data_IF_842644806984
#
_entry.id   IF_842644806984
#
_cell.length_a   1.000
_cell.length_b   1.000
_cell.length_c   1.000
_cell.angle_alpha   90.00
_cell.angle_beta   90.00
_cell.angle_gamma   90.00
#
_symmetry.space_group_name_H-M   'P 1'
#
loop_
_entity.id
_entity.type
_entity.pdbx_description
1 polymer ?
#
# COMPACT_ATOMS: atom_id res chain seq x y z
N UNK A 1 3.55 11.04 15.62
CA UNK A 1 3.58 11.63 14.28
C UNK A 1 4.94 12.55 14.00
N UNK A 2 5.42 12.17 13.25
CA UNK A 2 6.91 12.59 13.00
C UNK A 2 6.74 14.13 12.33
N UNK A 3 7.64 15.28 13.16
CA UNK A 3 7.82 16.55 12.76
C UNK A 3 8.24 16.64 11.46
N UNK A 4 7.46 18.02 10.50
CA UNK A 4 8.35 18.47 9.77
C UNK A 4 9.91 18.30 9.34
N UNK A 5 10.80 18.70 10.58
CA UNK A 5 12.14 18.19 10.60
C UNK A 5 12.66 16.71 10.18
N UNK A 6 12.03 15.70 11.00
CA UNK A 6 12.33 14.18 10.45
C UNK A 6 12.06 14.01 8.81
N UNK A 7 10.99 14.66 8.63
CA UNK A 7 10.90 14.72 7.16
C UNK A 7 12.07 14.83 6.46
N UNK A 8 12.57 15.88 6.82
CA UNK A 8 14.02 16.65 6.06
C UNK A 8 14.95 16.18 6.59
N UNK A 9 15.22 15.59 7.27
CA UNK A 9 16.64 14.54 7.10
C UNK A 9 16.23 13.39 7.42
N UNK A 10 15.02 12.71 6.62
CA UNK A 10 15.19 11.15 6.52
C UNK A 10 15.84 10.72 5.36
N UNK A 11 16.88 9.82 5.31
CA UNK A 11 17.37 9.38 4.03
C UNK A 11 15.69 8.72 3.23
N UNK A 12 16.60 8.57 2.07
CA UNK A 12 15.61 7.81 1.12
C UNK A 12 15.42 5.87 1.21
N UNK A 13 16.03 5.63 2.35
CA UNK A 13 16.18 4.03 2.45
C UNK A 13 15.01 4.24 3.58
N UNK A 14 15.07 5.26 4.56
CA UNK A 14 13.92 5.08 5.96
C UNK A 14 12.52 5.80 5.02
N UNK A 15 12.66 6.66 4.42
CA UNK A 15 11.37 6.70 3.53
C UNK A 15 10.89 5.91 3.19
N UNK A 16 11.44 5.00 2.11
CA UNK A 16 10.91 3.94 1.57
C UNK A 16 10.31 2.51 2.95
N UNK A 17 11.04 2.77 3.67
CA UNK A 17 10.83 2.07 4.60
C UNK A 17 9.59 2.15 5.61
N UNK A 18 9.19 3.61 5.54
CA UNK A 18 8.39 4.17 6.45
C UNK A 18 6.97 4.01 5.50
N UNK A 19 6.99 4.38 4.16
CA UNK A 19 6.23 4.07 3.40
C UNK A 19 5.90 3.13 2.58
N UNK A 20 6.54 1.59 3.03
CA UNK A 20 5.93 0.03 2.95
C UNK A 20 5.05 0.09 4.48
N UNK A 21 5.99 0.97 5.52
CA UNK A 21 5.05 0.48 6.59
C UNK A 21 3.27 0.95 6.36
N UNK A 22 3.77 2.02 5.90
CA UNK A 22 2.31 3.02 5.86
C UNK A 22 1.39 1.84 4.95
N UNK A 23 1.75 1.77 4.11
CA UNK A 23 0.86 0.58 2.96
C UNK A 23 0.69 -0.11 3.49
N UNK A 24 1.28 -1.47 4.29
CA UNK A 24 0.88 -2.14 5.38
C UNK A 24 -0.02 -2.48 6.14
N UNK A 25 -0.38 -0.81 6.67
CA UNK A 25 -1.11 -0.49 7.46
C UNK A 25 -2.27 -0.79 6.86
N UNK A 26 -2.07 0.05 5.73
CA UNK A 26 -3.74 0.15 5.19
C UNK A 26 -3.89 -0.60 4.42
N UNK A 27 -3.41 -1.94 4.06
CA UNK A 27 -4.01 -3.01 4.01
C UNK A 27 -4.05 -4.13 5.53
N UNK A 28 -3.89 -3.82 6.41
CA UNK A 28 -4.67 -4.01 7.30
C UNK A 28 -6.02 -3.90 7.82
N UNK A 29 -6.21 -2.48 7.38
CA UNK A 29 -7.25 -1.80 7.35
C UNK A 29 -8.87 -1.99 6.27
N UNK A 30 -7.66 -2.25 5.32
CA UNK A 30 -8.51 -3.20 4.02
C UNK A 30 -9.35 -4.56 4.16
N UNK A 31 -7.82 -5.31 4.83
CA UNK A 31 -8.89 -6.49 5.26
C UNK A 31 -9.79 -6.72 6.47
N UNK A 32 -9.94 -6.22 7.31
CA UNK A 32 -10.69 -6.03 8.22
C UNK A 32 -12.10 -5.18 7.45
N UNK A 33 -12.07 -4.21 6.65
CA UNK A 33 -13.33 -4.10 6.35
C UNK A 33 -14.22 -5.12 4.77
N UNK A 34 -12.99 -5.85 4.53
CA UNK A 34 -13.79 -6.96 3.43
C UNK A 34 -14.31 -7.98 4.60
N UNK A 35 -13.38 -8.34 5.80
CA UNK A 35 -14.12 -9.31 6.73
C UNK A 35 -15.20 -8.73 7.39
N UNK A 36 -15.93 -7.40 7.50
CA UNK A 36 -16.59 -7.03 8.04
C UNK A 36 -17.61 -7.04 6.85
N UNK A 37 -17.60 -7.10 5.62
CA UNK A 37 -18.48 -6.41 4.62
C UNK A 37 -18.91 -8.09 4.11
N UNK A 38 -18.05 -9.13 4.07
CA UNK A 38 -17.93 -10.53 4.36
C UNK A 38 -18.69 -11.29 5.75
N UNK A 39 -18.54 -10.80 6.55
CA UNK A 39 -19.54 -11.59 7.59
C UNK A 39 -20.79 -10.92 7.69
N UNK A 40 -21.23 -9.32 7.42
CA UNK A 40 -22.17 -8.59 6.57
C UNK A 40 -23.03 -9.63 6.19
N UNK A 41 -22.57 -10.29 4.87
CA UNK A 41 -23.60 -11.13 3.68
C UNK A 41 -23.91 -12.40 4.40
N UNK A 42 -23.37 -12.69 5.28
CA UNK A 42 -23.65 -13.45 6.04
C UNK A 42 -24.80 -13.52 6.91
N UNK A 43 -25.08 -12.33 7.70
CA UNK A 43 -25.93 -12.02 8.39
C UNK A 43 -27.41 -11.55 7.65
N UNK A 44 -26.87 -10.73 6.58
CA UNK A 44 -27.99 -10.48 5.78
C UNK A 44 -27.51 -11.27 4.64
N UNK A 45 -28.02 -12.41 4.46
CA UNK A 45 -28.05 -13.32 3.40
C UNK A 45 -28.23 -12.94 2.33
N UNK A 46 -27.12 -12.26 1.26
CA UNK A 46 -26.85 -11.87 -0.13
C UNK A 46 -26.64 -13.57 -0.92
N UNK A 47 -27.79 -14.27 -0.89
CA UNK A 47 -27.81 -15.50 -1.63
C UNK A 47 -28.22 -15.47 -2.81
N UNK A 48 -28.15 -16.23 -4.02
CA UNK A 48 -28.09 -16.10 -5.13
C UNK A 48 -29.72 -16.82 -5.37
N UNK A 49 -30.45 -16.16 -6.16
CA UNK A 49 -32.31 -16.25 -6.22
C UNK A 49 -32.09 -17.68 -7.19
N UNK A 50 -31.27 -18.32 -7.21
CA UNK A 50 -31.74 -19.62 -7.93
C UNK A 50 -31.23 -20.53 -7.59
N UNK A 51 -29.89 -20.65 -6.81
CA UNK A 51 -29.41 -21.52 -6.37
C UNK A 51 -29.12 -21.69 -4.52
N UNK A 52 -29.80 -20.52 -4.15
CA UNK A 52 -29.72 -20.44 -3.20
C UNK A 52 -28.19 -20.29 -2.30
N UNK A 53 -26.92 -20.08 -2.71
CA UNK A 53 -25.92 -20.26 -1.94
C UNK A 53 -25.31 -18.59 -2.48
N UNK A 54 -24.71 -18.75 -1.43
CA UNK A 54 -24.01 -17.16 -0.64
C UNK A 54 -23.32 -16.76 -2.22
N UNK A 55 -23.67 -15.40 -2.54
CA UNK A 55 -22.82 -15.34 -3.46
C UNK A 55 -21.49 -14.90 -3.16
N UNK A 56 -20.98 -14.44 -1.87
CA UNK A 56 -19.59 -14.44 -1.62
C UNK A 56 -19.73 -15.98 -0.35
N UNK A 57 -18.72 -16.89 -1.00
CA UNK A 57 -18.52 -18.09 -0.18
C UNK A 57 -17.45 -17.76 1.10
N UNK A 58 -15.97 -17.20 0.68
CA UNK A 58 -15.14 -17.30 0.86
C UNK A 58 -14.52 -15.52 1.17
N UNK A 59 -13.61 -15.20 2.07
CA UNK A 59 -12.98 -13.79 2.26
C UNK A 59 -12.01 -13.82 1.08
N UNK A 60 -11.23 -14.43 0.77
CA UNK A 60 -10.65 -14.66 -0.25
C UNK A 60 -11.06 -14.10 -1.96
N UNK A 61 -11.79 -14.79 -1.84
CA UNK A 61 -13.19 -14.24 -3.18
C UNK A 61 -13.52 -12.68 -3.13
N UNK A 62 -13.00 -11.49 -2.12
CA UNK A 62 -13.41 -10.13 -2.40
C UNK A 62 -11.75 -9.86 -1.79
N UNK A 63 -10.94 -10.43 -0.90
CA UNK A 63 -9.69 -10.01 -0.56
C UNK A 63 -8.73 -10.74 -0.19
N UNK A 64 -7.92 -10.94 -1.67
CA UNK A 64 -6.82 -11.91 -1.32
C UNK A 64 -5.75 -10.90 -0.71
N UNK A 65 -5.56 -11.15 0.78
CA UNK A 65 -4.15 -10.81 1.43
C UNK A 65 -2.91 -10.89 0.93
N UNK A 66 -2.67 -12.30 0.54
CA UNK A 66 -1.18 -12.53 0.27
C UNK A 66 -0.60 -12.32 -0.69
N UNK A 67 -1.68 -12.10 -2.19
CA UNK A 67 -1.39 -11.29 -2.83
C UNK A 67 -0.99 -10.07 -2.69
N UNK A 68 -2.03 -9.47 -2.32
CA UNK A 68 -1.32 -7.73 -1.86
C UNK A 68 0.15 -7.89 -1.62
N UNK A 69 -0.04 -8.48 -0.48
CA UNK A 69 1.72 -8.44 0.24
C UNK A 69 2.72 -8.67 -0.63
N UNK A 70 2.37 -9.68 -1.47
CA UNK A 70 3.13 -10.11 -2.55
C UNK A 70 3.59 -8.63 -3.51
N UNK A 71 2.68 -8.39 -3.62
CA UNK A 71 2.89 -6.67 -5.01
C UNK A 71 3.39 -5.75 -4.53
N UNK A 72 2.63 -5.14 -2.86
CA UNK A 72 4.12 -4.68 -2.01
C UNK A 72 5.28 -4.96 -1.89
N UNK A 73 5.99 -6.49 -1.52
CA UNK A 73 7.06 -6.68 -1.47
C UNK A 73 8.10 -6.90 -2.54
N UNK A 74 7.37 -7.35 -3.99
CA UNK A 74 8.30 -7.42 -5.44
C UNK A 74 8.86 -6.32 -5.94
N UNK A 75 9.18 -5.32 -4.56
CA UNK A 75 10.08 -4.12 -4.99
C UNK A 75 10.39 -3.33 -5.81
N UNK A 76 9.05 -3.11 -6.92
CA UNK A 76 9.46 -2.01 -7.62
C UNK A 76 8.21 -1.33 -7.30
N UNK A 77 8.27 -0.01 -7.62
CA UNK A 77 7.02 0.78 -7.48
C UNK A 77 5.70 0.44 -8.39
N UNK A 78 4.76 0.14 -7.91
CA UNK A 78 3.31 0.40 -8.81
C UNK A 78 3.70 1.21 -10.37
N UNK A 79 2.75 0.75 -11.30
CA UNK A 79 2.64 1.73 -12.26
C UNK A 79 1.76 3.00 -12.10
N UNK A 80 0.93 2.91 -11.14
CA UNK A 80 0.61 4.13 -10.35
C UNK A 80 1.11 4.75 -9.32
N UNK A 81 2.24 4.31 -8.87
CA UNK A 81 2.90 4.88 -7.92
C UNK A 81 4.16 5.81 -8.70
N UNK A 82 4.61 5.37 -9.42
CA UNK A 82 5.06 5.70 -9.93
C UNK A 82 4.81 7.15 -11.37
N UNK A 83 3.38 7.30 -11.32
CA UNK A 83 3.10 8.14 -11.89
C UNK A 83 2.42 9.48 -10.94
N UNK A 84 2.21 9.17 -9.74
CA UNK A 84 2.03 9.92 -8.35
C UNK A 84 3.51 11.59 -8.81
N UNK A 85 2.61 12.63 -8.09
CA UNK A 85 3.24 13.67 -7.81
C UNK A 85 4.39 13.27 -7.07
N UNK A 86 4.15 12.62 -5.42
CA UNK A 86 4.96 12.59 -4.18
C UNK A 86 6.35 11.66 -5.19
N UNK A 87 5.81 10.43 -5.87
CA UNK A 87 7.11 9.53 -6.27
C UNK A 87 7.70 10.31 -7.36
N UNK A 88 7.16 10.90 -7.92
CA UNK A 88 8.50 11.97 -9.10
C UNK A 88 9.17 13.21 -8.06
N UNK A 89 8.43 13.77 -7.28
CA UNK A 89 9.44 14.89 -6.50
C UNK A 89 10.39 13.92 -5.37
N UNK A 90 9.85 12.93 -4.83
CA UNK A 90 11.37 11.64 -4.38
C UNK A 90 12.52 11.46 -5.32
N UNK A 91 12.07 11.38 -6.44
CA UNK A 91 13.21 10.63 -8.02
C UNK A 91 13.53 12.27 -7.62
N UNK A 92 13.04 13.30 -8.17
CA UNK A 92 13.85 14.27 -8.18
C UNK A 92 14.69 14.81 -7.20
N UNK A 93 14.38 14.88 -6.21
CA UNK A 93 15.24 14.75 -4.71
C UNK A 93 16.44 13.93 -4.70
N UNK A 94 16.09 12.79 -5.18
CA UNK A 94 16.87 11.41 -5.20
C UNK A 94 18.32 11.95 -6.33
N UNK A 95 17.97 12.16 -7.48
CA UNK A 95 19.07 12.74 -8.54
C UNK A 95 19.37 14.16 -8.10
N UNK A 96 18.85 15.41 -7.21
CA UNK A 96 19.92 16.06 -6.78
C UNK A 96 20.88 15.83 -5.88
N UNK A 97 20.13 14.71 -4.99
CA UNK A 97 21.03 14.39 -3.94
C UNK A 97 22.25 13.68 -4.96
N UNK A 98 22.39 12.69 -5.37
CA UNK A 98 23.28 12.63 -6.28
C UNK A 98 24.13 13.09 -7.31
N UNK A 99 23.39 14.34 -8.05
CA UNK A 99 24.69 15.26 -8.33
C UNK A 99 24.90 16.01 -7.59
N UNK A 100 24.61 16.36 -6.56
CA UNK A 100 25.25 17.30 -5.25
C UNK A 100 26.52 16.37 -4.55
N UNK A 101 26.25 15.13 -4.26
CA UNK A 101 27.47 13.96 -3.89
C UNK A 101 28.66 13.84 -5.02
N UNK A 102 27.95 13.85 -6.06
CA UNK A 102 29.33 13.70 -7.13
C UNK A 102 30.17 15.06 -7.73
N UNK A 103 29.39 16.34 -7.17
CA UNK A 103 30.08 17.55 -6.81
C UNK A 103 31.03 18.20 -5.90
N UNK A 104 30.98 16.41 -5.17
CA UNK A 104 32.49 16.84 -4.01
C UNK A 104 31.56 17.11 -2.73
N UNK A 105 30.01 17.39 -2.68
CA UNK A 105 29.78 17.80 -1.53
C UNK A 105 29.54 16.24 -0.36
N UNK A 106 30.29 16.88 0.82
CA UNK A 106 30.37 16.14 2.23
C UNK A 106 28.82 15.94 2.64
#
# INVERSE_FOLDING_TARGET
>A
MGSLREAKEMTLGEYFLRMRAYILRQLDDQERAHYQAWLVARVFPAVDAETGEYVVQHLDEVFDRQKREAEIFSGQPTKEEQKSDAFKRLMRVKERQEAFRKRGGD
#
